data_IF_109535232370
#
_entry.id   IF_109535232370
#
_cell.length_a   1.000
_cell.length_b   1.000
_cell.length_c   1.000
_cell.angle_alpha   90.00
_cell.angle_beta   90.00
_cell.angle_gamma   90.00
#
_symmetry.space_group_name_H-M   'P 1'
#
loop_
_entity.id
_entity.type
_entity.pdbx_description
1 polymer ?
#
# COMPACT_ATOMS: atom_id res chain seq x y z
N UNK A 1 14.32 9.56 10.96
CA UNK A 1 13.72 10.54 11.07
C UNK A 1 12.27 10.69 11.70
N UNK A 2 12.19 11.89 13.10
CA UNK A 2 11.13 11.85 13.94
C UNK A 2 9.70 12.80 12.97
N UNK A 3 9.58 11.81 12.56
CA UNK A 3 8.17 12.25 11.52
C UNK A 3 7.02 12.39 12.44
N UNK A 4 6.62 13.58 13.16
CA UNK A 4 5.16 14.60 13.56
C UNK A 4 5.31 14.86 15.09
N UNK A 5 6.96 15.10 15.36
CA UNK A 5 7.09 15.36 16.39
C UNK A 5 6.43 14.65 17.92
N UNK A 6 6.24 13.34 17.60
CA UNK A 6 5.88 12.49 18.41
C UNK A 6 7.22 11.56 18.10
N UNK A 7 7.99 11.20 19.16
CA UNK A 7 8.95 9.95 18.97
C UNK A 7 8.44 8.73 19.66
N UNK A 8 8.60 7.61 19.00
CA UNK A 8 7.92 6.33 19.18
C UNK A 8 9.15 5.16 18.63
N UNK A 9 8.87 4.34 19.74
CA UNK A 9 10.09 3.37 19.77
C UNK A 9 8.82 1.58 19.84
N UNK A 10 9.00 0.98 19.10
CA UNK A 10 8.58 -0.38 19.47
C UNK A 10 9.45 -1.13 20.38
N UNK A 11 8.16 -1.56 20.82
CA UNK A 11 8.43 -2.19 22.30
C UNK A 11 8.62 -3.92 21.76
N UNK A 12 9.98 -4.38 22.24
CA UNK A 12 10.30 -5.84 22.15
C UNK A 12 10.12 -6.60 23.74
N UNK A 13 9.72 -7.90 23.57
CA UNK A 13 9.31 -8.82 24.81
C UNK A 13 10.28 -8.01 25.87
N UNK A 14 11.40 -8.50 25.72
CA UNK A 14 12.29 -8.04 26.77
C UNK A 14 12.34 -6.76 27.34
N UNK A 15 12.29 -5.68 26.90
CA UNK A 15 11.43 -4.39 27.36
C UNK A 15 10.30 -4.33 27.88
N UNK A 16 9.58 -4.75 26.82
CA UNK A 16 7.96 -4.93 27.60
C UNK A 16 8.15 -5.65 28.89
N UNK A 17 8.67 -6.14 29.09
CA UNK A 17 8.62 -7.05 31.29
C UNK A 17 9.02 -5.99 31.77
N UNK A 18 9.62 -4.84 31.61
CA UNK A 18 9.70 -3.69 32.36
C UNK A 18 8.52 -2.30 32.46
N UNK A 19 7.60 -2.85 31.21
CA UNK A 19 6.50 -1.59 31.40
C UNK A 19 5.21 -2.36 31.29
N UNK A 20 5.26 -4.17 31.77
CA UNK A 20 4.60 -4.76 32.02
C UNK A 20 3.38 -5.37 31.07
N UNK A 21 4.00 -5.54 29.38
CA UNK A 21 3.30 -6.41 28.37
C UNK A 21 4.18 -7.07 27.22
N UNK A 22 3.76 -7.69 26.85
CA UNK A 22 4.53 -8.36 25.60
C UNK A 22 5.68 -7.87 24.57
N UNK A 23 4.07 -6.76 24.41
CA UNK A 23 4.10 -6.25 22.85
C UNK A 23 3.62 -4.43 22.89
N UNK A 24 3.60 -3.48 22.20
CA UNK A 24 3.76 -2.18 22.06
C UNK A 24 4.21 -1.38 21.56
N UNK A 25 3.72 0.04 21.51
CA UNK A 25 4.89 0.99 21.01
C UNK A 25 4.88 2.20 22.51
N UNK A 26 6.31 2.36 22.86
CA UNK A 26 6.53 3.36 23.50
C UNK A 26 6.68 4.67 22.88
N UNK A 27 5.82 5.46 24.10
CA UNK A 27 6.17 7.11 23.22
C UNK A 27 7.35 7.82 24.38
N UNK A 28 8.48 7.69 23.48
CA UNK A 28 9.68 8.61 23.52
C UNK A 28 9.52 9.83 24.04
N UNK A 29 9.15 10.64 23.26
CA UNK A 29 8.33 11.99 23.25
C UNK A 29 7.18 12.77 22.71
N UNK A 30 6.03 13.08 23.15
CA UNK A 30 5.32 13.54 22.60
C UNK A 30 5.02 15.12 22.60
N UNK A 31 5.27 16.23 21.12
CA UNK A 31 5.07 17.29 20.89
C UNK A 31 3.74 17.86 21.57
N UNK A 32 3.10 18.97 22.27
CA UNK A 32 2.19 19.34 22.12
C UNK A 32 1.02 19.12 21.21
N UNK A 33 1.79 19.69 20.15
CA UNK A 33 0.69 19.82 18.87
C UNK A 33 0.87 18.43 18.41
N UNK A 34 0.91 16.81 19.07
CA UNK A 34 1.16 15.47 18.32
C UNK A 34 0.15 14.97 19.24
N UNK A 35 -0.25 15.07 20.36
CA UNK A 35 -0.73 14.33 21.69
C UNK A 35 -0.86 14.94 22.50
N UNK A 36 -1.85 15.64 23.29
CA UNK A 36 -1.70 16.95 24.28
C UNK A 36 -1.95 15.62 25.50
N UNK A 37 -1.86 14.61 25.70
CA UNK A 37 -2.49 13.71 26.89
C UNK A 37 -1.77 12.57 26.98
N UNK A 38 -0.80 12.45 25.88
CA UNK A 38 0.43 11.73 25.53
C UNK A 38 1.67 12.24 26.38
N UNK A 39 2.14 11.21 27.28
CA UNK A 39 3.44 11.48 27.98
C UNK A 39 4.41 10.50 27.80
N UNK A 40 5.97 10.95 27.53
CA UNK A 40 6.77 10.07 27.66
C UNK A 40 7.14 8.85 28.29
N UNK A 41 7.23 7.85 28.11
CA UNK A 41 7.06 6.47 29.09
C UNK A 41 5.15 5.77 28.95
N UNK A 42 4.36 6.32 28.06
CA UNK A 42 3.59 5.71 27.90
C UNK A 42 3.61 4.65 26.99
N UNK A 43 3.39 3.01 27.38
CA UNK A 43 3.45 2.34 25.95
C UNK A 43 1.72 2.12 25.35
N UNK A 44 1.67 2.36 24.22
CA UNK A 44 0.22 2.32 23.87
C UNK A 44 0.36 0.59 23.23
N UNK A 45 -0.99 0.34 23.44
CA UNK A 45 -1.43 -1.20 22.88
C UNK A 45 -2.27 -1.40 22.47
N UNK A 46 -3.23 -0.18 21.92
CA UNK A 46 -4.26 0.05 21.76
C UNK A 46 -4.85 1.49 20.97
N UNK A 47 -5.10 1.83 19.90
CA UNK A 47 -5.91 2.60 19.04
C UNK A 47 -7.07 2.30 18.40
N UNK A 48 -8.03 2.98 19.37
CA UNK A 48 -9.70 2.89 19.30
C UNK A 48 -9.95 1.42 19.35
N UNK A 49 -10.21 0.96 18.80
CA UNK A 49 -10.33 -0.50 18.12
C UNK A 49 -8.99 -1.92 17.62
N UNK A 50 -8.20 -0.99 17.19
CA UNK A 50 -7.35 -1.41 16.36
C UNK A 50 -5.64 -1.44 17.11
N UNK A 51 -5.45 -2.89 17.36
CA UNK A 51 -4.64 -3.10 18.58
C UNK A 51 -3.09 -2.89 17.96
N UNK A 52 -1.93 -2.21 18.09
CA UNK A 52 -0.84 -1.73 17.64
C UNK A 52 0.85 -2.22 18.72
N UNK A 53 1.13 -2.92 17.82
CA UNK A 53 2.65 -3.14 18.00
C UNK A 53 4.45 -2.46 17.82
N UNK A 54 3.89 -1.81 16.58
CA UNK A 54 4.79 -1.24 15.57
C UNK A 54 4.32 0.21 15.59
N UNK A 55 5.55 1.27 15.63
CA UNK A 55 5.04 2.81 15.07
C UNK A 55 4.18 2.96 14.42
N UNK A 56 4.58 2.38 12.96
CA UNK A 56 3.78 2.44 11.61
C UNK A 56 2.24 1.90 12.08
N UNK A 57 1.60 1.60 12.81
CA UNK A 57 0.65 0.31 12.82
C UNK A 57 -0.26 1.66 13.76
N UNK A 58 0.19 2.83 14.40
CA UNK A 58 0.08 4.13 15.23
C UNK A 58 -0.43 5.17 14.02
N UNK A 59 0.76 5.37 13.52
CA UNK A 59 0.44 6.73 12.27
C UNK A 59 -0.59 5.96 11.41
N UNK A 60 -0.62 4.69 10.75
CA UNK A 60 -1.93 4.45 9.90
C UNK A 60 -3.00 4.47 10.77
N UNK A 61 -3.36 3.99 12.03
CA UNK A 61 -4.76 4.32 12.66
C UNK A 61 -5.10 5.81 12.90
N UNK A 62 -4.24 6.46 13.13
CA UNK A 62 -3.90 8.16 13.35
C UNK A 62 -4.59 8.44 12.02
N UNK A 63 -3.46 8.21 10.79
CA UNK A 63 -4.03 8.92 9.59
C UNK A 63 -5.37 8.43 8.93
N UNK A 64 -5.41 7.29 9.29
CA UNK A 64 -7.03 6.99 8.86
C UNK A 64 -8.20 7.27 9.72
N UNK A 65 -8.13 7.84 10.60
CA UNK A 65 -9.08 8.71 11.55
C UNK A 65 -9.18 9.80 10.89
N UNK A 66 -10.23 10.58 11.40
CA UNK A 66 -10.48 11.99 11.13
C UNK A 66 -9.55 13.16 12.17
N UNK A 67 -8.93 14.08 11.41
CA UNK A 67 -8.73 14.95 12.10
C UNK A 67 -9.79 15.54 12.78
N UNK A 68 -9.36 16.11 14.10
CA UNK A 68 -10.02 16.38 14.98
C UNK A 68 -11.30 15.60 15.52
N UNK A 69 -11.17 14.35 15.00
CA UNK A 69 -11.70 13.02 15.83
C UNK A 69 -11.08 12.50 17.31
N UNK A 70 -12.50 12.19 18.31
CA UNK A 70 -11.75 11.36 19.91
C UNK A 70 -11.93 10.38 20.02
N UNK A 71 -10.44 9.78 19.86
CA UNK A 71 -10.00 8.34 19.72
C UNK A 71 -9.72 7.47 21.06
N UNK A 72 -10.51 6.86 21.60
CA UNK A 72 -9.59 6.08 22.91
C UNK A 72 -8.45 5.68 22.77
N UNK A 73 -7.23 5.69 23.33
CA UNK A 73 -6.16 5.08 23.67
C UNK A 73 -5.75 4.36 24.61
N UNK A 74 -5.91 3.12 24.37
CA UNK A 74 -5.62 1.82 25.54
C UNK A 74 -4.03 2.12 25.47
N UNK A 75 -3.32 2.48 26.61
CA UNK A 75 -1.99 2.84 27.09
C UNK A 75 -1.68 2.49 28.70
N UNK A 76 -0.69 1.72 28.79
CA UNK A 76 0.35 1.63 30.08
C UNK A 76 0.92 2.80 30.20
N UNK A 77 0.49 3.37 31.44
CA UNK A 77 1.29 4.66 32.36
C UNK A 77 2.03 3.52 33.82
N UNK A 78 3.40 3.72 34.05
CA UNK A 78 3.86 2.86 35.32
C UNK A 78 3.51 1.49 35.56
N UNK A 79 2.61 0.63 34.54
CA UNK A 79 2.36 -0.74 34.81
C UNK A 79 0.81 -0.48 34.59
N UNK A 80 0.20 0.47 35.02
CA UNK A 80 -1.62 0.60 34.68
C UNK A 80 -2.00 0.80 33.41
N UNK A 81 -3.07 0.34 32.73
CA UNK A 81 -3.62 0.20 31.80
C UNK A 81 -4.53 1.29 32.05
N UNK A 82 -4.38 2.90 31.15
CA UNK A 82 -5.26 3.49 31.08
C UNK A 82 -6.15 3.94 30.34
N UNK A 83 -6.98 3.67 29.67
CA UNK A 83 -7.78 4.47 28.31
C UNK A 83 -8.22 5.91 28.42
N UNK A 84 -7.27 6.67 28.02
CA UNK A 84 -7.75 8.22 27.69
C UNK A 84 -8.02 8.43 26.16
N UNK A 85 -9.34 9.34 26.19
CA UNK A 85 -9.92 9.91 24.89
C UNK A 85 -9.08 11.00 24.36
N UNK A 86 -8.06 10.62 23.25
CA UNK A 86 -7.42 11.66 22.47
C UNK A 86 -7.74 12.25 21.29
N UNK A 87 -7.93 13.31 21.36
CA UNK A 87 -8.32 14.58 20.48
C UNK A 87 -6.70 13.87 19.14
N UNK A 88 -7.30 13.85 17.81
CA UNK A 88 -6.33 13.68 17.21
C UNK A 88 -6.58 14.80 16.42
N UNK A 89 -5.06 15.57 16.48
CA UNK A 89 -5.03 16.98 16.15
C UNK A 89 -5.16 16.72 14.73
N UNK A 90 -5.42 18.10 14.12
CA UNK A 90 -5.43 18.33 12.64
C UNK A 90 -4.35 18.56 12.01
N UNK A 91 -3.64 17.50 11.34
CA UNK A 91 -2.53 17.49 10.54
C UNK A 91 -3.00 17.66 8.96
N UNK A 92 -3.52 18.88 8.96
CA UNK A 92 -3.53 19.55 7.07
C UNK A 92 -2.45 18.79 6.32
N UNK A 93 -2.77 18.20 5.73
CA UNK A 93 -2.19 17.92 4.20
C UNK A 93 -1.06 17.99 3.78
N UNK A 94 -0.20 17.23 4.04
CA UNK A 94 1.32 16.96 3.38
C UNK A 94 0.94 16.32 2.02
N UNK A 95 0.11 15.57 1.92
CA UNK A 95 -0.08 14.28 1.39
C UNK A 95 -1.32 14.44 0.91
N UNK A 96 -2.37 15.52 0.41
CA UNK A 96 -3.78 15.35 0.52
C UNK A 96 -3.18 15.84 -1.19
N UNK A 97 -3.18 14.78 -2.21
CA UNK A 97 -3.68 14.58 -3.85
C UNK A 97 -4.44 15.08 -3.86
N UNK A 98 -5.96 14.56 -2.84
CA UNK A 98 -6.71 14.68 -3.16
C UNK A 98 -7.53 15.90 -3.43
N UNK A 99 -7.19 17.11 -2.71
CA UNK A 99 -6.98 18.48 -2.68
C UNK A 99 -6.13 19.49 -4.21
N UNK A 100 -6.40 18.98 -5.10
CA UNK A 100 -6.03 18.91 -6.10
C UNK A 100 -7.17 19.89 -6.20
N UNK A 101 -7.34 20.86 -6.74
CA UNK A 101 -8.88 21.48 -7.38
C UNK A 101 -8.87 20.53 -8.71
N UNK A 102 -9.30 19.69 -9.11
CA UNK A 102 -9.67 19.29 -10.16
C UNK A 102 -9.47 20.26 -11.58
N UNK A 103 -8.47 20.60 -12.34
CA UNK A 103 -8.73 20.78 -13.55
C UNK A 103 -10.12 21.05 -13.97
N UNK A 104 -11.05 22.02 -14.06
CA UNK A 104 -11.73 22.00 -15.44
C UNK A 104 -11.66 21.05 -16.07
N UNK A 105 -12.56 20.32 -16.93
CA UNK A 105 -12.44 19.51 -18.17
C UNK A 105 -11.88 19.91 -18.83
N UNK A 106 -10.51 19.71 -19.75
CA UNK A 106 -10.24 20.39 -20.73
C UNK A 106 -11.50 20.39 -22.06
N UNK A 107 -11.77 21.44 -22.38
CA UNK A 107 -13.34 21.70 -23.31
C UNK A 107 -13.36 20.53 -24.09
N UNK A 108 -14.46 19.56 -24.66
CA UNK A 108 -14.02 18.04 -24.77
C UNK A 108 -13.10 18.55 -26.34
N UNK A 109 -12.30 17.48 -27.21
CA UNK A 109 -11.72 18.38 -28.38
C UNK A 109 -12.73 17.95 -28.99
N UNK A 110 -13.12 19.50 -30.07
CA UNK A 110 -13.99 18.91 -31.00
C UNK A 110 -14.68 17.61 -31.32
N UNK A 111 -15.73 17.45 -31.74
CA UNK A 111 -15.83 15.77 -31.88
C UNK A 111 -14.83 16.03 -33.36
N UNK A 112 -14.28 14.93 -33.56
CA UNK A 112 -13.71 14.40 -35.02
C UNK A 112 -14.65 15.09 -35.76
N UNK A 113 -14.32 15.65 -36.75
CA UNK A 113 -15.29 15.68 -38.35
C UNK A 113 -15.42 14.57 -38.83
N UNK A 114 -16.81 14.35 -38.70
CA UNK A 114 -17.68 12.79 -39.38
C UNK A 114 -16.73 12.90 -40.71
N UNK A 115 -16.52 11.81 -40.91
CA UNK A 115 -15.77 10.90 -41.56
C UNK A 115 -15.90 11.74 -43.58
N UNK A 116 -15.41 12.61 -43.49
CA UNK A 116 -15.28 13.12 -45.03
C UNK A 116 -14.90 12.16 -45.81
N UNK A 117 -16.50 11.67 -46.50
CA UNK A 117 -16.62 10.77 -47.59
C UNK A 117 -14.82 10.08 -48.31
N UNK A 118 -14.61 9.18 -48.19
CA UNK A 118 -13.44 8.59 -48.93
C UNK A 118 -14.17 8.64 -50.47
N UNK A 119 -14.05 9.79 -51.23
CA UNK A 119 -14.52 9.67 -52.76
C UNK A 119 -13.81 8.09 -53.02
N UNK A 120 -14.38 7.30 -53.80
CA UNK A 120 -13.82 6.02 -54.59
C UNK A 120 -12.94 6.85 -56.00
N UNK A 121 -12.22 6.07 -55.81
CA UNK A 121 -11.68 5.68 -57.37
C UNK A 121 -12.23 4.19 -57.90
N UNK A 122 -12.58 3.90 -58.74
CA UNK A 122 -12.94 2.72 -59.97
C UNK A 122 -14.11 2.02 -59.63
N UNK A 123 -15.06 2.39 -60.50
CA UNK A 123 -15.80 1.65 -61.89
C UNK A 123 -15.02 0.16 -61.65
N UNK A 124 -16.15 -1.42 -62.00
CA UNK A 124 -15.06 -2.50 -62.39
C UNK A 124 -14.68 -2.50 -64.05
N UNK A 125 -13.61 -2.74 -64.04
CA UNK A 125 -13.94 -4.34 -65.36
C UNK A 125 -14.39 -5.53 -65.12
N UNK A 126 -14.86 -6.59 -65.56
CA UNK A 126 -14.78 -7.65 -65.50
C UNK A 126 -14.05 -8.21 -66.55
N UNK A 127 -14.00 -9.71 -66.23
CA UNK A 127 -13.12 -10.71 -65.91
C UNK A 127 -11.96 -11.33 -66.63
N UNK A 128 -10.59 -12.01 -66.18
CA UNK A 128 -9.93 -12.88 -66.73
C UNK A 128 -9.27 -13.71 -65.58
N UNK A 129 -9.42 -14.87 -65.21
CA UNK A 129 -8.52 -15.82 -64.48
C UNK A 129 -7.23 -16.14 -65.21
N UNK A 130 -6.42 -17.28 -64.52
CA UNK A 130 -6.01 -17.43 -63.47
C UNK A 130 -4.40 -17.58 -63.20
N UNK A 131 -3.60 -18.53 -62.74
CA UNK A 131 -2.68 -19.04 -62.55
C UNK A 131 -1.78 -18.27 -61.27
N UNK A 132 -0.61 -18.51 -60.31
CA UNK A 132 -0.25 -19.92 -60.05
C UNK A 132 0.23 -19.93 -58.18
N UNK A 133 1.17 -20.34 -57.36
CA UNK A 133 1.27 -20.31 -56.62
C UNK A 133 2.94 -19.95 -56.70
N UNK A 134 2.96 -19.00 -54.93
CA UNK A 134 4.56 -19.08 -54.13
C UNK A 134 4.17 -18.39 -53.12
N UNK A 135 4.33 -18.66 -52.00
CA UNK A 135 4.59 -19.52 -50.82
C UNK A 135 5.86 -18.03 -50.12
N UNK A 136 6.08 -18.74 -48.69
CA UNK A 136 6.73 -18.04 -48.07
C UNK A 136 6.34 -17.02 -46.81
N UNK A 137 6.10 -17.29 -46.02
CA UNK A 137 6.42 -17.66 -44.57
C UNK A 137 6.65 -16.77 -43.63
N UNK A 138 6.06 -17.08 -42.66
CA UNK A 138 6.01 -16.41 -41.49
C UNK A 138 6.96 -16.48 -40.67
N UNK A 139 8.52 -15.60 -39.87
CA UNK A 139 9.29 -16.34 -38.66
C UNK A 139 8.64 -16.02 -38.00
N UNK A 140 9.28 -17.42 -37.32
CA UNK A 140 8.80 -17.68 -36.12
C UNK A 140 9.35 -17.32 -34.73
N UNK A 141 8.61 -17.21 -33.31
CA UNK A 141 9.04 -16.78 -32.27
C UNK A 141 10.58 -17.57 -31.69
N UNK A 142 11.17 -16.80 -30.72
CA UNK A 142 12.60 -17.47 -30.41
C UNK A 142 12.01 -18.58 -28.97
N UNK A 143 13.21 -19.55 -28.97
CA UNK A 143 12.67 -20.74 -28.07
C UNK A 143 12.82 -20.09 -26.49
N UNK A 144 11.82 -20.81 -25.93
CA UNK A 144 12.24 -20.42 -24.01
C UNK A 144 13.10 -21.27 -23.21
N UNK A 145 13.46 -20.54 -22.51
CA UNK A 145 14.66 -21.00 -21.30
C UNK A 145 14.78 -22.48 -20.40
N UNK A 146 15.64 -23.22 -20.63
CA UNK A 146 15.47 -24.76 -19.95
C UNK A 146 15.09 -24.86 -18.25
N UNK A 147 14.11 -25.81 -18.49
CA UNK A 147 13.30 -25.60 -16.65
C UNK A 147 15.24 -26.44 -15.72
N UNK A 148 14.79 -25.78 -14.65
CA UNK A 148 15.86 -26.49 -13.77
C UNK A 148 15.49 -28.16 -13.18
N UNK A 149 16.97 -28.63 -13.22
CA UNK A 149 17.46 -29.94 -12.69
C UNK A 149 16.39 -30.29 -11.59
N UNK A 150 15.73 -31.44 -11.15
CA UNK A 150 14.29 -32.16 -10.61
C UNK A 150 15.53 -32.65 -9.12
N UNK A 151 15.06 -32.46 -7.95
CA UNK A 151 16.05 -33.44 -6.59
C UNK A 151 15.91 -34.43 -6.55
N UNK A 152 17.00 -35.36 -6.23
CA UNK A 152 17.00 -36.30 -6.28
C UNK A 152 16.32 -37.66 -5.77
N UNK A 153 15.65 -38.50 -5.44
CA UNK A 153 14.36 -39.14 -5.25
C UNK A 153 15.17 -40.08 -4.07
N UNK A 154 14.63 -39.97 -2.93
CA UNK A 154 15.06 -40.65 -1.58
C UNK A 154 14.46 -41.92 -1.68
N UNK A 155 15.19 -43.21 -1.93
CA UNK A 155 15.22 -44.19 -1.92
C UNK A 155 16.57 -45.13 -1.73
N UNK A 156 16.22 -45.56 -0.45
CA UNK A 156 16.82 -46.45 0.11
C UNK A 156 16.65 -46.45 2.04
N UNK A 157 16.22 -47.29 2.58
CA UNK A 157 15.78 -47.60 3.62
C UNK A 157 16.33 -49.27 3.49
N UNK A 158 17.24 -49.64 4.16
CA UNK A 158 16.70 -51.22 5.21
C UNK A 158 17.26 -50.73 6.48
N UNK A 159 16.40 -51.60 7.35
CA UNK A 159 16.45 -51.77 8.59
C UNK A 159 17.69 -52.42 9.33
N UNK A 160 18.44 -52.43 10.26
CA UNK A 160 19.58 -52.71 11.23
C UNK A 160 19.84 -51.86 11.61
N UNK A 161 19.57 -52.48 13.31
CA UNK A 161 19.44 -53.54 14.37
C UNK A 161 19.25 -53.32 15.64
#
# INVERSE_FOLDING_TARGET
MPWWGLNLASLNPDLGRYFGTDSGVLVLSASRNALKELRAGDVIRRVGAQPVERPEQVLRALRDRRAGETVELALLRERKNLSVPVAVPEYKAIFDIRSLPVPPAPPAPPAPPAPVRQATPATPPAPAKPVGPAAASLPAPPPAPPAPPAPPQRDDLPALY
#
